data_IF_898159454593
#
_entry.id   IF_898159454593
#
_cell.length_a   1.000
_cell.length_b   1.000
_cell.length_c   1.000
_cell.angle_alpha   90.00
_cell.angle_beta   90.00
_cell.angle_gamma   90.00
#
_symmetry.space_group_name_H-M   'P 1'
#
loop_
_entity.id
_entity.type
_entity.pdbx_description
1 polymer ?
#
# COMPACT_ATOMS: atom_id res chain seq x y z
N UNK A 1 39.58 74.74 -3.14
CA UNK A 1 38.85 74.33 -1.52
C UNK A 1 37.88 73.85 -1.75
N UNK A 2 37.31 73.37 0.14
CA UNK A 2 36.79 71.52 0.12
C UNK A 2 36.55 70.34 -1.09
N UNK A 3 36.15 69.51 -0.10
CA UNK A 3 35.87 68.13 -0.71
C UNK A 3 34.23 67.71 0.14
N UNK A 4 34.14 66.55 0.09
CA UNK A 4 33.78 65.18 -0.30
C UNK A 4 32.54 64.86 -1.43
N UNK A 5 31.63 63.66 -1.20
CA UNK A 5 32.01 62.30 -0.71
C UNK A 5 31.60 61.21 -1.67
N UNK A 6 31.82 59.85 -1.48
CA UNK A 6 31.38 58.57 -1.36
C UNK A 6 30.21 58.00 -2.33
N UNK A 7 30.28 56.35 -2.06
CA UNK A 7 29.16 55.69 -2.34
C UNK A 7 29.02 55.07 -3.58
N UNK A 8 28.77 53.78 -4.08
CA UNK A 8 29.06 52.73 -2.88
C UNK A 8 29.12 51.43 -4.48
N UNK A 9 29.65 50.26 -4.03
CA UNK A 9 29.36 49.53 -5.00
C UNK A 9 28.86 48.20 -4.28
N UNK A 10 27.21 48.09 -4.93
CA UNK A 10 26.96 46.91 -4.29
C UNK A 10 27.00 45.52 -4.97
N UNK A 11 27.19 44.49 -4.37
CA UNK A 11 28.14 42.89 -4.96
C UNK A 11 26.84 42.43 -5.22
N UNK A 12 27.02 41.24 -5.64
CA UNK A 12 25.90 40.09 -5.18
C UNK A 12 27.01 38.81 -6.01
N UNK A 13 27.29 37.97 -5.16
CA UNK A 13 27.43 36.71 -5.46
C UNK A 13 26.48 35.25 -5.53
N UNK A 14 26.45 34.15 -6.19
CA UNK A 14 25.64 33.24 -6.98
C UNK A 14 24.79 32.71 -5.64
N UNK A 15 23.42 31.99 -6.46
CA UNK A 15 22.33 31.31 -5.66
C UNK A 15 23.08 29.83 -5.51
N UNK A 16 23.29 29.25 -4.31
CA UNK A 16 23.75 28.05 -4.23
C UNK A 16 22.43 26.62 -4.79
N UNK A 17 23.25 25.58 -5.56
CA UNK A 17 22.37 24.84 -5.49
C UNK A 17 22.21 23.65 -4.49
N UNK A 18 20.41 23.06 -4.21
CA UNK A 18 20.42 22.13 -3.31
C UNK A 18 21.10 21.21 -3.55
N UNK A 19 21.93 20.33 -2.19
CA UNK A 19 21.63 19.10 -1.81
C UNK A 19 20.86 18.03 -2.46
N UNK A 20 21.82 17.20 -3.47
CA UNK A 20 21.04 15.58 -3.81
C UNK A 20 20.16 14.87 -2.88
N UNK A 21 19.19 14.27 -3.18
CA UNK A 21 18.44 13.31 -2.32
C UNK A 21 18.77 12.04 -2.81
N UNK A 22 19.19 11.03 -1.35
CA UNK A 22 19.79 9.45 -1.81
C UNK A 22 18.62 8.86 -2.27
N UNK A 23 19.55 8.05 -3.43
CA UNK A 23 18.16 7.29 -4.34
C UNK A 23 18.20 6.23 -3.39
N UNK A 24 16.96 5.50 -3.74
CA UNK A 24 16.11 4.69 -3.17
C UNK A 24 16.93 3.35 -3.90
N UNK A 25 17.05 2.34 -3.44
CA UNK A 25 17.85 1.09 -3.79
C UNK A 25 16.73 0.05 -4.11
N UNK A 26 18.01 -0.32 -5.78
CA UNK A 26 17.06 -0.83 -6.60
C UNK A 26 16.94 -2.81 -6.10
N UNK A 27 16.08 -2.47 -5.59
CA UNK A 27 15.39 -4.24 -5.08
C UNK A 27 14.64 -4.93 -6.51
N UNK A 28 15.28 -6.16 -6.34
CA UNK A 28 14.31 -6.42 -7.95
C UNK A 28 13.44 -7.01 -7.99
N UNK A 29 12.48 -6.38 -8.79
CA UNK A 29 10.85 -6.87 -8.67
C UNK A 29 10.85 -7.98 -9.45
N UNK A 30 10.93 -9.45 -8.53
CA UNK A 30 10.52 -10.68 -9.44
C UNK A 30 9.34 -10.97 -9.69
N UNK A 31 8.63 -10.56 -10.45
CA UNK A 31 7.02 -11.08 -11.17
C UNK A 31 7.45 -12.60 -11.56
N UNK A 32 6.43 -12.87 -10.48
CA UNK A 32 6.37 -14.30 -10.38
C UNK A 32 4.91 -14.66 -10.31
N UNK A 33 4.76 -15.25 -11.56
CA UNK A 33 3.10 -15.90 -11.80
C UNK A 33 3.09 -16.70 -11.02
N UNK A 34 2.29 -16.74 -9.65
CA UNK A 34 1.51 -17.71 -9.23
C UNK A 34 0.08 -18.13 -9.62
N UNK A 35 -0.55 -19.16 -9.92
CA UNK A 35 -1.35 -19.83 -10.31
C UNK A 35 -2.66 -20.98 -9.51
N UNK A 36 -3.64 -20.21 -9.38
CA UNK A 36 -4.38 -21.17 -8.45
C UNK A 36 -4.43 -20.71 -7.00
N UNK A 37 -5.62 -20.97 -6.46
CA UNK A 37 -6.59 -21.41 -6.67
C UNK A 37 -8.10 -20.87 -5.63
N UNK A 38 -8.84 -20.11 -6.39
CA UNK A 38 -9.79 -19.96 -5.62
C UNK A 38 -10.85 -20.93 -5.18
N UNK A 39 -11.03 -21.25 -3.91
CA UNK A 39 -11.59 -23.04 -3.19
C UNK A 39 -12.91 -21.77 -1.89
N UNK A 40 -13.95 -21.24 -2.73
CA UNK A 40 -15.15 -20.79 -1.73
C UNK A 40 -16.75 -21.83 -1.38
N UNK A 41 -16.10 -22.26 -0.57
CA UNK A 41 -17.05 -23.78 0.15
C UNK A 41 -17.78 -23.12 1.34
N UNK A 42 -19.11 -22.52 1.23
CA UNK A 42 -19.79 -22.54 2.26
C UNK A 42 -20.22 -24.20 2.53
N UNK A 43 -19.78 -24.83 3.74
CA UNK A 43 -20.51 -26.37 4.23
C UNK A 43 -20.88 -26.23 5.96
N UNK A 44 -22.09 -26.11 6.26
CA UNK A 44 -22.12 -27.11 7.11
C UNK A 44 -22.48 -28.44 7.79
N UNK A 45 -21.74 -28.88 8.70
CA UNK A 45 -21.99 -29.86 9.26
C UNK A 45 -21.01 -30.05 10.61
N UNK A 46 -21.49 -31.16 11.31
CA UNK A 46 -21.28 -31.24 12.89
C UNK A 46 -20.58 -32.41 13.42
N UNK A 47 -20.42 -32.56 14.54
CA UNK A 47 -20.23 -34.52 15.07
C UNK A 47 -18.75 -34.98 14.81
N UNK A 48 -18.17 -34.71 15.79
CA UNK A 48 -17.76 -35.87 16.58
C UNK A 48 -16.67 -36.61 16.86
N UNK A 49 -16.04 -36.43 17.46
CA UNK A 49 -14.48 -37.53 18.11
C UNK A 49 -13.92 -37.42 19.82
N UNK A 50 -14.13 -38.24 20.37
CA UNK A 50 -13.57 -37.73 21.79
C UNK A 50 -12.42 -38.25 21.99
N UNK A 51 -11.49 -37.19 22.72
CA UNK A 51 -10.35 -37.87 23.41
C UNK A 51 -9.94 -37.38 25.04
N UNK A 52 -9.36 -38.49 25.92
CA UNK A 52 -10.01 -38.23 27.19
C UNK A 52 -8.16 -37.58 27.59
N UNK A 53 -8.08 -36.68 28.11
CA UNK A 53 -6.72 -36.33 28.70
C UNK A 53 -6.44 -34.45 29.21
N UNK A 54 -6.13 -34.26 30.32
CA UNK A 54 -5.82 -32.88 30.64
C UNK A 54 -5.46 -31.44 29.66
N UNK A 55 -6.23 -30.63 30.21
CA UNK A 55 -6.43 -29.30 30.09
C UNK A 55 -7.49 -28.49 29.43
N UNK A 56 -7.98 -27.77 29.27
CA UNK A 56 -8.84 -27.09 28.09
C UNK A 56 -7.34 -26.35 27.19
N UNK A 57 -6.79 -26.83 26.54
CA UNK A 57 -5.69 -26.54 26.04
C UNK A 57 -6.46 -25.33 25.05
N UNK A 58 -6.76 -23.94 25.16
CA UNK A 58 -7.67 -23.44 24.05
C UNK A 58 -7.13 -22.95 22.96
N UNK A 59 -7.05 -23.38 22.04
CA UNK A 59 -6.34 -23.68 20.66
C UNK A 59 -7.00 -22.60 20.29
N UNK A 60 -6.65 -21.40 20.27
CA UNK A 60 -7.33 -19.96 19.66
C UNK A 60 -7.15 -19.94 18.40
N UNK A 61 -8.20 -20.77 17.49
CA UNK A 61 -7.88 -20.52 16.14
C UNK A 61 -7.90 -19.15 15.90
N UNK A 62 -6.51 -18.77 15.11
CA UNK A 62 -6.51 -17.47 14.50
C UNK A 62 -7.64 -17.68 13.37
N UNK A 63 -7.99 -16.33 13.40
CA UNK A 63 -9.06 -15.82 12.16
C UNK A 63 -8.13 -14.84 11.29
N UNK A 64 -8.42 -14.73 9.81
CA UNK A 64 -8.32 -13.65 8.87
C UNK A 64 -8.48 -12.24 9.51
N UNK A 65 -7.71 -11.29 9.35
CA UNK A 65 -7.48 -9.79 9.82
C UNK A 65 -8.79 -9.31 9.85
N UNK A 66 -9.39 -8.02 10.30
CA UNK A 66 -10.41 -6.86 9.88
C UNK A 66 -9.85 -6.43 8.52
N UNK A 67 -11.46 -6.40 7.93
CA UNK A 67 -10.77 -5.40 6.45
C UNK A 67 -10.42 -4.17 6.36
N UNK A 68 -9.27 -3.97 5.28
CA UNK A 68 -8.93 -2.71 5.35
C UNK A 68 -9.77 -1.41 5.50
N UNK A 69 -9.53 -0.35 6.56
CA UNK A 69 -10.19 0.81 6.75
C UNK A 69 -9.74 2.28 6.15
N UNK A 70 -10.66 3.40 5.73
CA UNK A 70 -10.04 4.57 5.55
C UNK A 70 -9.12 4.13 4.49
N UNK A 71 -9.15 4.19 3.48
CA UNK A 71 -8.71 3.42 2.50
C UNK A 71 -8.38 5.07 1.85
N UNK A 72 -7.71 5.52 1.15
CA UNK A 72 -7.33 7.10 0.57
C UNK A 72 -6.40 7.22 -0.77
N UNK A 73 -6.68 8.00 -1.87
CA UNK A 73 -5.63 7.57 -2.76
C UNK A 73 -5.13 9.25 -3.14
N UNK A 74 -4.39 9.88 -3.06
CA UNK A 74 -3.27 10.87 -3.32
C UNK A 74 -2.55 10.98 -4.38
N UNK A 75 -2.37 12.03 -5.66
CA UNK A 75 -1.78 12.02 -6.55
C UNK A 75 -0.61 12.49 -6.23
N UNK A 76 0.86 12.25 -6.24
CA UNK A 76 1.79 12.76 -6.19
C UNK A 76 2.57 13.69 -7.72
N UNK A 77 3.70 14.47 -7.02
CA UNK A 77 4.31 15.52 -7.88
C UNK A 77 5.30 14.75 -9.12
N UNK A 78 5.83 13.54 -8.72
CA UNK A 78 6.05 12.40 -9.70
C UNK A 78 5.15 11.52 -9.93
N UNK A 79 4.85 11.50 -11.54
CA UNK A 79 3.87 10.05 -12.05
C UNK A 79 3.63 9.09 -10.94
N UNK A 80 2.72 9.11 -9.80
CA UNK A 80 2.68 8.07 -8.71
C UNK A 80 1.06 8.49 -7.82
N UNK A 81 0.37 7.51 -7.26
CA UNK A 81 -0.49 7.81 -6.37
C UNK A 81 -0.05 7.12 -5.21
N UNK A 82 0.25 7.97 -4.19
CA UNK A 82 0.37 7.95 -2.57
C UNK A 82 -1.18 7.30 -2.13
N UNK A 83 -1.00 5.83 -1.45
CA UNK A 83 -2.14 4.76 -1.10
C UNK A 83 -1.85 5.30 0.70
N UNK A 84 -3.19 5.68 1.04
CA UNK A 84 -2.79 5.69 2.62
C UNK A 84 -4.52 4.88 3.11
N UNK A 85 -4.01 3.96 4.26
CA UNK A 85 -5.52 3.16 5.23
C UNK A 85 -4.59 2.73 6.42
N UNK A 86 -6.16 3.04 7.43
CA UNK A 86 -5.85 1.94 8.69
C UNK A 86 -5.20 0.91 8.70
N UNK A 87 -4.27 0.65 9.56
CA UNK A 87 -3.73 -0.61 9.74
C UNK A 87 -4.92 -1.35 10.53
N UNK A 88 -4.89 -2.78 10.17
CA UNK A 88 -5.97 -3.34 10.38
C UNK A 88 -5.67 -4.40 11.55
N UNK A 89 -6.29 -4.93 12.57
CA UNK A 89 -5.75 -5.37 13.66
C UNK A 89 -6.03 -6.99 13.59
N UNK A 90 -4.70 -7.44 14.10
CA UNK A 90 -4.44 -8.81 13.41
C UNK A 90 -3.79 -9.19 12.30
N UNK A 91 -3.36 -8.04 11.39
CA UNK A 91 -2.52 -8.39 10.32
C UNK A 91 -0.93 -7.94 10.09
N UNK A 92 -0.42 -9.06 9.36
CA UNK A 92 1.02 -9.00 9.19
C UNK A 92 1.25 -8.58 8.19
N UNK A 93 0.82 -8.41 7.03
CA UNK A 93 1.02 -7.62 6.32
C UNK A 93 -0.08 -7.24 5.48
N UNK A 94 0.03 -6.30 4.02
CA UNK A 94 -1.16 -5.92 3.04
C UNK A 94 -0.84 -6.37 1.55
N UNK A 95 -1.80 -6.64 0.83
CA UNK A 95 -1.81 -6.60 -0.40
C UNK A 95 -3.07 -5.54 -1.25
N UNK A 96 -1.96 -4.72 -1.79
CA UNK A 96 -2.69 -3.52 -2.84
C UNK A 96 -3.17 -4.36 -4.14
N UNK A 97 -4.34 -4.37 -4.54
CA UNK A 97 -4.88 -5.03 -5.80
C UNK A 97 -5.74 -3.38 -6.75
N UNK A 98 -5.08 -3.24 -7.96
CA UNK A 98 -5.44 -2.17 -8.68
C UNK A 98 -5.80 -2.67 -10.22
N UNK A 99 -6.19 -1.40 -10.71
CA UNK A 99 -6.68 -1.81 -11.98
C UNK A 99 -6.34 -0.14 -13.15
N UNK A 100 -7.00 -0.07 -14.04
CA UNK A 100 -6.95 1.21 -14.64
C UNK A 100 -8.77 1.33 -15.27
N UNK A 101 -9.37 0.36 -14.44
CA UNK A 101 -11.08 0.12 -14.42
C UNK A 101 -11.77 -0.05 -13.56
N UNK A 102 -13.02 0.44 -13.33
CA UNK A 102 -13.68 -0.31 -11.89
C UNK A 102 -13.96 -1.23 -11.65
N UNK A 103 -14.67 -1.62 -10.67
CA UNK A 103 -14.64 -3.06 -10.07
C UNK A 103 -13.25 -3.83 -9.81
N UNK A 104 -12.70 -3.37 -9.03
CA UNK A 104 -11.03 -4.06 -8.85
C UNK A 104 -11.51 -5.10 -7.79
N UNK A 105 -10.95 -6.26 -8.17
CA UNK A 105 -11.87 -7.61 -7.21
C UNK A 105 -10.15 -8.06 -7.40
N UNK A 106 -9.84 -9.00 -6.45
CA UNK A 106 -8.77 -9.84 -6.02
C UNK A 106 -9.05 -11.03 -7.25
N UNK A 107 -9.63 -10.73 -7.98
CA UNK A 107 -9.55 -11.89 -9.45
C UNK A 107 -9.35 -11.30 -10.74
N UNK A 108 -9.42 -10.04 -10.52
CA UNK A 108 -9.27 -9.23 -12.02
C UNK A 108 -8.33 -7.69 -11.85
N UNK A 109 -7.65 -7.27 -10.79
CA UNK A 109 -7.16 -6.56 -10.79
C UNK A 109 -5.29 -7.13 -11.09
N UNK A 110 -4.37 -6.12 -10.89
CA UNK A 110 -3.35 -6.22 -11.15
C UNK A 110 -2.92 -6.03 -9.54
N UNK A 111 -1.80 -7.31 -9.16
CA UNK A 111 -1.62 -7.17 -7.37
C UNK A 111 0.13 -6.58 -7.27
N UNK A 112 0.20 -6.32 -5.94
CA UNK A 112 1.19 -5.64 -4.84
C UNK A 112 1.22 -5.96 -4.22
N UNK A 113 2.19 -7.29 -3.47
CA UNK A 113 2.11 -7.93 -1.93
C UNK A 113 3.41 -7.08 -1.30
N UNK A 114 3.00 -7.46 -0.04
CA UNK A 114 4.02 -7.02 1.00
C UNK A 114 3.60 -5.30 1.65
N UNK A 115 2.76 -4.71 1.28
CA UNK A 115 2.42 -3.65 1.20
C UNK A 115 2.49 -2.63 2.46
N UNK A 116 2.57 -1.44 2.92
CA UNK A 116 2.81 -1.07 4.20
C UNK A 116 1.83 0.65 3.93
N UNK A 117 1.16 0.95 5.24
CA UNK A 117 1.09 2.72 5.18
C UNK A 117 1.19 3.18 5.18
N UNK A 118 1.93 4.53 4.59
CA UNK A 118 1.39 4.49 3.13
C UNK A 118 2.23 4.09 2.42
N UNK A 119 1.35 3.66 1.45
CA UNK A 119 2.42 3.26 -0.05
C UNK A 119 2.15 4.22 -1.42
N UNK A 120 3.84 4.18 -1.62
CA UNK A 120 3.68 4.73 -3.03
C UNK A 120 4.19 3.98 -3.97
N UNK A 121 2.61 4.03 -5.00
CA UNK A 121 2.35 3.56 -6.34
C UNK A 121 3.48 4.30 -7.30
N UNK A 122 4.26 4.13 -7.52
CA UNK A 122 4.73 5.09 -9.01
C UNK A 122 5.05 3.96 -10.18
N UNK A 123 5.73 5.06 -11.41
CA UNK A 123 5.75 4.22 -12.53
C UNK A 123 4.87 4.52 -13.52
N UNK A 124 3.51 4.58 -13.22
CA UNK A 124 2.13 4.76 -13.84
C UNK A 124 2.00 5.80 -14.84
N UNK A 125 1.66 5.41 -15.65
CA UNK A 125 1.68 6.57 -17.13
C UNK A 125 0.26 7.34 -16.39
N UNK A 126 0.59 8.91 -16.56
CA UNK A 126 -0.37 9.79 -16.72
C UNK A 126 -1.62 9.74 -17.17
N UNK A 127 -2.85 10.85 -17.14
CA UNK A 127 -3.26 11.05 -17.75
C UNK A 127 -4.90 9.48 -17.72
N UNK A 128 -4.81 9.22 -16.45
CA UNK A 128 -5.51 7.88 -16.92
C UNK A 128 -6.06 7.65 -15.00
N UNK A 129 -7.68 6.92 -15.02
CA UNK A 129 -7.62 6.61 -13.90
C UNK A 129 -7.19 5.26 -13.30
N UNK A 130 -6.86 5.33 -11.99
CA UNK A 130 -6.27 4.06 -11.28
C UNK A 130 -7.24 4.05 -9.92
N UNK A 131 -7.90 2.54 -10.28
CA UNK A 131 -8.18 1.96 -9.04
C UNK A 131 -7.79 1.48 -7.98
N UNK A 132 -8.46 1.04 -6.40
CA UNK A 132 -7.50 0.44 -5.57
C UNK A 132 -8.39 -0.19 -4.93
N UNK A 133 -8.13 -1.52 -4.23
CA UNK A 133 -8.65 -1.83 -2.97
C UNK A 133 -7.65 -2.85 -2.32
N UNK A 134 -7.44 -2.95 -0.84
CA UNK A 134 -6.45 -3.52 -0.17
C UNK A 134 -7.30 -4.58 0.62
N UNK A 135 -6.04 -5.52 0.52
CA UNK A 135 -6.44 -6.74 2.18
C UNK A 135 -5.05 -6.47 3.08
N UNK A 136 -6.16 -7.31 3.81
CA UNK A 136 -4.96 -7.51 5.46
C UNK A 136 -4.43 -8.86 5.27
N UNK A 137 -3.25 -9.22 5.65
CA UNK A 137 -2.99 -10.60 5.66
C UNK A 137 -2.50 -10.82 7.18
N UNK A 138 -2.45 -12.65 7.55
CA UNK A 138 -1.73 -13.17 8.45
C UNK A 138 -1.81 -14.57 8.12
N UNK A 139 -1.28 -14.74 9.12
CA UNK A 139 -1.10 -16.15 9.22
C UNK A 139 -2.33 -17.56 8.81
N UNK A 140 -3.66 -16.85 9.07
CA UNK A 140 -5.02 -17.67 8.87
C UNK A 140 -5.43 -17.08 7.54
N UNK A 141 -5.02 -16.21 6.86
CA UNK A 141 -5.53 -15.76 5.45
C UNK A 141 -5.32 -14.14 5.34
N UNK A 142 -6.21 -13.85 4.07
CA UNK A 142 -6.36 -12.91 3.53
C UNK A 142 -7.45 -12.19 4.20
N UNK A 143 -7.54 -10.79 4.25
CA UNK A 143 -9.19 -10.23 4.71
C UNK A 143 -9.97 -10.07 3.54
N UNK A 144 -11.59 -9.69 3.57
CA UNK A 144 -12.00 -9.48 2.58
C UNK A 144 -11.73 -7.52 2.58
N UNK A 145 -11.63 -7.41 0.95
CA UNK A 145 -11.02 -6.11 0.24
C UNK A 145 -11.84 -5.17 0.91
N UNK A 146 -10.69 -3.52 0.92
CA UNK A 146 -11.84 -2.35 1.62
C UNK A 146 -12.92 -1.61 0.46
N UNK A 147 -13.07 -0.76 0.50
CA UNK A 147 -14.22 0.00 -0.37
C UNK A 147 -12.88 0.23 -1.43
N UNK A 148 -13.33 0.43 -2.92
CA UNK A 148 -12.83 0.65 -3.69
C UNK A 148 -12.41 2.55 -3.65
N UNK A 149 -10.90 2.82 -3.98
CA UNK A 149 -11.15 4.57 -4.27
C UNK A 149 -10.46 4.64 -5.46
N UNK A 150 -10.86 5.34 -5.81
CA UNK A 150 -9.86 5.82 -7.44
C UNK A 150 -9.19 7.31 -7.54
N UNK A 151 -8.10 7.11 -7.96
CA UNK A 151 -7.65 8.55 -8.40
C UNK A 151 -7.48 8.58 -10.05
N UNK A 152 -7.20 10.18 -10.17
CA UNK A 152 -6.86 10.72 -11.89
C UNK A 152 -5.34 10.72 -11.60
N UNK A 153 -4.49 10.27 -12.12
CA UNK A 153 -3.37 10.35 -12.67
C UNK A 153 -3.33 11.66 -13.89
#
# INVERSE_FOLDING_TARGET
MLHPTSSGLNGSRPKGVPPAAPSPSRSAWRNTLAILALGALAGCGSSGGGGTGTEPDTATLATPPAPVSGLVATVGNSPSITLKWTPSVGADSYVVYWSESRGVTPSTAKVIRDASSPFLHDGLPAGKPYHYVVTAVNSAGESAPSAEVSALL
#
